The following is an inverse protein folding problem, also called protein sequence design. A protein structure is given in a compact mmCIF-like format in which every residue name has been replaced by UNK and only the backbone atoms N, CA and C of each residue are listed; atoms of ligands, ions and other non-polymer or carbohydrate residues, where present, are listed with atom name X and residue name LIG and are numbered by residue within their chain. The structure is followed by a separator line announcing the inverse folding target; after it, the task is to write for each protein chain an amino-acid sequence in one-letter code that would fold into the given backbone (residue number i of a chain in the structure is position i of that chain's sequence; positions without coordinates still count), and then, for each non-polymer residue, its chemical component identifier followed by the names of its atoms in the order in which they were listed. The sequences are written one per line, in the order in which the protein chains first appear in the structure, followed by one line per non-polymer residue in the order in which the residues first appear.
data_IF_572176734564
#
_entry.id   IF_572176734564
#
_cell.length_a   1.000
_cell.length_b   1.000
_cell.length_c   1.000
_cell.angle_alpha   90.00
_cell.angle_beta   90.00
_cell.angle_gamma   90.00
#
_symmetry.space_group_name_H-M   'P 1'
#
loop_
_entity.id
_entity.type
_entity.pdbx_description
1 polymer ?
#
# COMPACT_ATOMS: atom_id res chain seq x y z
N UNK A 1 -21.05 -25.63 -25.47
CA UNK A 1 -21.64 -25.39 -24.52
C UNK A 1 -20.36 -25.52 -23.35
N UNK A 2 -19.54 -26.85 -23.11
CA UNK A 2 -18.68 -26.57 -22.67
C UNK A 2 -17.63 -25.40 -22.66
N UNK A 3 -17.24 -24.70 -23.62
CA UNK A 3 -16.51 -23.71 -23.63
C UNK A 3 -17.15 -22.66 -22.94
N UNK A 4 -18.17 -21.91 -22.88
CA UNK A 4 -18.76 -20.93 -21.92
C UNK A 4 -18.53 -20.95 -20.49
N UNK A 5 -18.79 -22.26 -20.03
CA UNK A 5 -18.60 -22.84 -18.32
C UNK A 5 -17.13 -22.93 -18.50
N UNK A 6 -16.34 -23.48 -19.17
CA UNK A 6 -14.64 -23.27 -19.12
C UNK A 6 -14.24 -21.82 -19.01
N UNK A 7 -15.05 -20.57 -19.44
CA UNK A 7 -14.36 -19.46 -19.89
C UNK A 7 -15.06 -18.64 -18.48
N UNK A 8 -15.96 -18.99 -18.65
CA UNK A 8 -16.70 -18.34 -16.76
C UNK A 8 -16.21 -19.10 -15.51
N UNK A 9 -16.07 -20.40 -15.57
CA UNK A 9 -15.01 -20.64 -14.27
C UNK A 9 -13.93 -19.46 -14.30
N UNK A 10 -12.64 -19.38 -15.53
CA UNK A 10 -11.23 -19.14 -15.65
C UNK A 10 -11.39 -17.01 -15.10
N UNK A 11 -12.96 -16.83 -15.39
CA UNK A 11 -12.96 -14.95 -15.65
C UNK A 11 -13.28 -15.50 -13.68
N UNK A 12 -13.68 -16.15 -13.27
CA UNK A 12 -14.48 -16.01 -11.98
C UNK A 12 -13.21 -16.62 -11.04
N UNK A 13 -12.22 -16.98 -11.48
CA UNK A 13 -10.62 -17.58 -10.67
C UNK A 13 -10.20 -16.05 -10.89
N UNK A 14 -10.08 -15.48 -11.95
CA UNK A 14 -9.18 -14.35 -11.63
C UNK A 14 -9.99 -13.29 -11.10
N UNK A 15 -11.04 -13.26 -10.88
CA UNK A 15 -11.61 -12.19 -10.48
C UNK A 15 -11.83 -12.51 -8.80
N UNK A 16 -11.75 -13.58 -8.24
CA UNK A 16 -10.99 -14.24 -7.01
C UNK A 16 -9.78 -13.80 -6.74
N UNK A 17 -8.90 -14.18 -7.24
CA UNK A 17 -7.59 -13.90 -7.30
C UNK A 17 -7.18 -12.49 -6.97
N UNK A 18 -7.73 -11.46 -8.21
CA UNK A 18 -7.31 -9.98 -7.38
C UNK A 18 -8.10 -9.82 -6.31
N UNK A 19 -9.53 -10.44 -5.60
CA UNK A 19 -10.14 -10.06 -4.46
C UNK A 19 -9.40 -10.37 -3.66
N UNK A 20 -8.60 -11.35 -3.47
CA UNK A 20 -7.68 -12.14 -2.52
C UNK A 20 -6.28 -10.98 -1.66
N UNK A 21 -6.10 -10.69 -3.14
CA UNK A 21 -4.85 -9.43 -3.23
C UNK A 21 -5.07 -8.54 -2.92
N UNK A 22 -5.97 -7.96 -3.14
CA UNK A 22 -6.86 -6.46 -2.66
C UNK A 22 -6.83 -6.31 -1.22
N UNK A 23 -7.69 -7.31 -0.72
CA UNK A 23 -7.91 -8.22 0.58
C UNK A 23 -6.63 -8.21 1.83
N UNK A 24 -5.79 -8.94 1.19
CA UNK A 24 -4.07 -8.90 1.80
C UNK A 24 -3.40 -7.37 1.52
N UNK A 25 -3.51 -6.95 0.69
CA UNK A 25 -3.15 -5.28 0.86
C UNK A 25 -3.95 -4.01 1.66
N UNK A 26 -5.42 -4.29 1.34
CA UNK A 26 -6.16 -3.66 3.03
C UNK A 26 -5.47 -4.24 4.15
N UNK A 27 -5.32 -5.82 4.54
CA UNK A 27 -5.27 -6.15 5.92
C UNK A 27 -3.47 -5.68 5.83
N UNK A 28 -2.60 -5.85 5.22
CA UNK A 28 -1.49 -5.02 5.58
C UNK A 28 -1.66 -2.94 5.85
N UNK A 29 -2.18 -2.76 5.02
CA UNK A 29 -2.44 -0.90 5.26
C UNK A 29 -2.98 -1.05 7.00
N UNK A 30 -4.18 -1.79 7.26
CA UNK A 30 -4.70 -2.02 8.22
C UNK A 30 -3.51 -2.40 9.68
N UNK A 31 -2.83 -2.96 9.54
CA UNK A 31 -1.59 -3.34 10.77
C UNK A 31 -0.52 -1.83 10.76
N UNK A 32 -0.56 -1.04 9.68
CA UNK A 32 -0.22 0.32 10.17
C UNK A 32 -0.43 0.78 11.01
N UNK A 33 0.54 1.53 12.17
CA UNK A 33 -0.44 2.65 13.49
C UNK A 33 -0.60 3.78 12.28
N UNK A 34 -1.84 4.58 13.24
CA UNK A 34 -2.02 6.28 13.24
C UNK A 34 -0.86 6.48 12.22
N UNK A 35 0.40 6.64 12.68
CA UNK A 35 1.16 7.79 12.52
C UNK A 35 2.11 7.01 11.05
N UNK A 36 2.06 5.72 11.05
CA UNK A 36 2.60 4.93 10.06
C UNK A 36 1.99 5.18 8.55
N UNK A 37 0.25 5.10 8.79
CA UNK A 37 -0.41 5.35 7.85
C UNK A 37 -0.38 7.30 7.17
N UNK A 38 -0.13 8.19 7.87
CA UNK A 38 0.24 9.66 7.88
C UNK A 38 2.02 9.64 7.46
N UNK A 39 2.40 8.69 7.76
CA UNK A 39 3.77 8.69 7.08
C UNK A 39 4.08 8.25 5.60
N UNK A 40 3.36 6.92 5.55
CA UNK A 40 2.81 6.59 4.01
C UNK A 40 2.05 7.32 3.16
N UNK A 41 1.01 8.07 3.74
CA UNK A 41 0.55 9.16 3.02
C UNK A 41 1.40 10.18 2.04
N UNK A 42 2.07 10.89 2.99
CA UNK A 42 3.23 11.75 2.57
C UNK A 42 3.83 11.23 1.54
N UNK A 43 4.50 10.35 1.59
CA UNK A 43 5.78 9.59 1.21
C UNK A 43 5.25 9.20 -0.24
N UNK A 44 4.48 8.72 -0.63
CA UNK A 44 3.49 8.41 -1.44
C UNK A 44 2.91 9.34 -2.44
N UNK A 45 2.69 10.36 -1.89
CA UNK A 45 2.06 11.82 -2.79
C UNK A 45 3.71 12.55 -3.28
N UNK A 46 4.84 12.00 -2.89
CA UNK A 46 6.23 12.45 -3.74
C UNK A 46 7.14 13.36 -2.18
N UNK A 47 7.06 13.69 -1.12
CA UNK A 47 7.47 14.25 -0.16
C UNK A 47 8.34 13.53 0.33
N UNK A 48 9.36 13.85 0.69
CA UNK A 48 10.86 14.05 0.85
C UNK A 48 10.59 14.03 2.61
N UNK A 49 11.59 12.63 3.28
CA UNK A 49 11.63 13.09 4.37
C UNK A 49 11.76 14.06 5.12
N UNK A 50 12.56 15.05 4.46
CA UNK A 50 12.80 16.46 5.77
C UNK A 50 11.33 16.97 5.51
N UNK A 51 10.43 17.14 4.61
CA UNK A 51 8.75 17.40 4.08
C UNK A 51 8.26 17.00 4.91
N UNK A 52 8.01 15.38 4.82
CA UNK A 52 7.23 14.97 5.96
C UNK A 52 7.33 15.35 7.14
N UNK A 53 8.44 15.39 8.15
CA UNK A 53 9.16 15.79 9.47
C UNK A 53 8.48 16.91 9.45
N UNK A 54 8.18 17.92 9.04
CA UNK A 54 8.36 19.28 9.30
C UNK A 54 6.54 19.06 8.82
N UNK A 55 5.60 18.67 8.20
CA UNK A 55 4.47 18.69 8.19
C UNK A 55 3.79 17.79 9.41
N UNK A 56 4.25 16.81 10.16
CA UNK A 56 4.18 16.11 10.68
C UNK A 56 4.70 16.28 12.17
N UNK A 57 5.52 17.31 12.51
CA UNK A 57 6.33 18.00 13.72
C UNK A 57 7.18 16.96 14.29
N UNK A 58 7.67 15.55 13.34
CA UNK A 58 9.11 14.99 14.16
C UNK A 58 10.10 14.89 13.08
N UNK A 59 11.15 14.48 14.11
CA UNK A 59 12.62 14.43 13.22
C UNK A 59 12.42 13.94 12.09
N UNK A 60 13.63 13.84 11.11
CA UNK A 60 13.73 13.47 9.61
C UNK A 60 14.38 12.28 9.88
N UNK A 61 14.69 11.83 11.29
CA UNK A 61 15.26 10.15 11.68
C UNK A 61 14.42 9.74 12.09
N UNK A 62 13.33 10.54 12.51
CA UNK A 62 11.63 9.72 13.13
C UNK A 62 11.35 9.21 11.94
N UNK A 63 10.94 9.89 10.86
CA UNK A 63 10.18 9.44 10.01
C UNK A 63 11.36 8.24 9.03
N UNK A 64 12.53 7.98 8.87
CA UNK A 64 13.32 7.21 8.42
C UNK A 64 13.10 5.60 8.79
N UNK A 65 12.53 5.78 10.50
CA UNK A 65 12.52 4.68 11.62
C UNK A 65 10.83 4.46 11.09
N UNK A 66 9.85 5.58 10.91
CA UNK A 66 8.20 5.00 10.50
C UNK A 66 8.80 4.43 8.87
N UNK A 67 9.13 5.21 8.11
CA UNK A 67 9.09 4.34 7.37
C UNK A 67 9.68 3.42 6.65
N UNK A 68 10.81 2.50 7.42
CA UNK A 68 11.15 1.56 7.65
C UNK A 68 10.12 0.49 8.14
N UNK A 69 9.23 0.77 9.13
CA UNK A 69 8.41 0.17 9.33
C UNK A 69 7.14 -0.12 8.45
N UNK A 70 6.59 1.14 7.94
CA UNK A 70 5.74 1.31 6.61
C UNK A 70 5.95 0.10 5.51
N UNK A 71 7.28 0.11 5.11
CA UNK A 71 7.94 -0.58 4.05
C UNK A 71 8.10 -2.31 4.43
N UNK A 72 8.15 -2.80 5.80
CA UNK A 72 8.21 -4.02 6.00
C UNK A 72 6.54 -4.51 6.17
N UNK A 73 5.69 -3.75 7.30
CA UNK A 73 4.41 -4.09 7.37
C UNK A 73 3.68 -4.46 5.56
N UNK A 74 3.80 -3.18 4.87
CA UNK A 74 2.93 -3.09 3.73
C UNK A 74 3.93 -4.46 2.68
N UNK A 75 5.03 -4.72 3.42
CA UNK A 75 6.19 -6.26 2.17
C UNK A 75 6.74 -5.31 1.01
N UNK A 76 6.53 -4.05 1.23
CA UNK A 76 7.34 -3.26 -0.10
C UNK A 76 8.95 -3.45 -0.32
N UNK A 77 9.14 -3.63 -1.75
CA UNK A 77 10.69 -3.52 -1.43
C UNK A 77 11.57 -2.80 -2.07
N UNK A 78 10.59 -1.60 -2.58
CA UNK A 78 11.27 -0.04 -3.05
C UNK A 78 10.19 1.09 -2.85
N UNK A 79 10.62 2.27 -2.71
CA UNK A 79 9.15 3.20 -2.62
C UNK A 79 8.05 3.67 -4.23
N UNK A 80 8.92 2.85 -5.03
CA UNK A 80 7.86 2.66 -6.29
C UNK A 80 7.23 1.63 -6.06
N UNK A 81 7.78 0.38 -5.29
CA UNK A 81 6.21 -0.72 -4.78
C UNK A 81 5.60 -0.10 -3.90
N UNK A 82 5.85 0.40 -3.00
CA UNK A 82 5.04 1.10 -1.99
C UNK A 82 3.77 2.24 -2.66
N UNK A 83 3.97 2.96 -3.79
CA UNK A 83 3.14 3.73 -4.48
C UNK A 83 2.47 3.08 -5.15
N UNK A 84 2.82 1.92 -6.01
CA UNK A 84 2.08 1.20 -6.69
C UNK A 84 0.71 0.42 -5.80
N UNK A 85 1.37 0.07 -4.66
CA UNK A 85 0.51 -0.51 -3.48
C UNK A 85 -0.21 0.56 -3.17
N UNK A 86 -0.49 1.72 -2.95
CA UNK A 86 -0.87 2.78 -2.39
C UNK A 86 -2.04 2.91 -3.76
N UNK A 87 -1.63 2.90 -5.35
CA UNK A 87 -2.77 3.24 -5.95
C UNK A 87 -3.99 2.20 -5.82
N UNK A 88 -3.71 0.55 -6.03
CA UNK A 88 -4.60 -0.21 -5.64
C UNK A 88 -5.87 -0.24 -4.61
N UNK A 89 -5.00 0.89 -3.15
CA UNK A 89 -5.63 0.67 -2.30
C UNK A 89 -6.71 2.28 -2.52
N UNK A 90 -6.83 2.81 -3.86
CA UNK A 90 -7.50 4.43 -3.78
C UNK A 90 -7.32 4.87 -2.79
N UNK A 91 -5.71 5.31 -2.63
CA UNK A 91 -5.00 6.34 -2.01
C UNK A 91 -5.11 7.69 -2.82
N UNK A 92 -6.40 8.54 -2.63
CA UNK A 92 -6.57 9.47 -3.44
C UNK A 92 -5.88 10.91 -2.58
N UNK A 93 -5.08 11.94 -3.08
CA UNK A 93 -4.80 12.97 -2.00
C UNK A 93 -5.37 13.54 -1.71
#
# INVERSE_FOLDING_TARGET
MLSAVKEALERSRTALEFNLEVRALQDRHASLSCREQEVMALVVSGLLNKQVGFELGISEITVKAHRGQVMRKMKARSLPDLVNMAARLNYAH
#
